data_IF_634491123185
#
_entry.id   IF_634491123185
#
_cell.length_a   1.000
_cell.length_b   1.000
_cell.length_c   1.000
_cell.angle_alpha   90.00
_cell.angle_beta   90.00
_cell.angle_gamma   90.00
#
_symmetry.space_group_name_H-M   'P 1'
#
loop_
_entity.id
_entity.type
_entity.pdbx_description
1 polymer ?
#
# COMPACT_ATOMS: atom_id res chain seq x y z
N UNK A 1 -8.03 -13.06 11.75
CA UNK A 1 -7.53 -12.88 10.87
C UNK A 1 -7.16 -11.69 10.35
N UNK A 2 -6.16 -11.34 10.23
CA UNK A 2 -5.45 -10.54 9.52
C UNK A 2 -5.15 -10.77 8.15
N UNK A 3 -5.81 -10.80 7.19
CA UNK A 3 -5.42 -11.43 5.87
C UNK A 3 -4.82 -10.16 4.77
N UNK A 4 -3.82 -9.32 4.62
CA UNK A 4 -3.44 -8.37 4.05
C UNK A 4 -1.68 -8.50 4.18
N UNK A 5 -1.29 -7.26 3.39
CA UNK A 5 0.81 -7.62 2.53
C UNK A 5 0.75 -6.16 4.00
N UNK A 6 2.40 -6.15 3.64
CA UNK A 6 2.76 -5.10 4.48
C UNK A 6 2.96 -4.05 3.21
N UNK A 7 3.15 -3.39 3.84
CA UNK A 7 3.30 -1.95 2.61
C UNK A 7 4.96 -1.16 2.98
N UNK A 8 5.58 -0.89 1.61
CA UNK A 8 6.31 -0.14 1.78
C UNK A 8 6.35 1.45 1.80
N UNK A 9 5.83 1.91 2.53
CA UNK A 9 5.65 3.09 3.19
C UNK A 9 6.44 4.21 3.12
N UNK A 10 7.64 4.85 2.79
CA UNK A 10 8.81 4.92 2.32
C UNK A 10 8.58 5.39 0.50
N UNK A 11 8.52 4.04 -0.14
CA UNK A 11 8.74 3.90 -1.18
C UNK A 11 6.79 4.49 -2.03
N UNK A 12 6.40 3.99 -1.11
CA UNK A 12 4.60 4.10 -1.73
C UNK A 12 4.44 5.62 -1.52
N UNK A 13 5.09 6.59 -0.64
CA UNK A 13 4.57 7.97 -0.64
C UNK A 13 5.42 8.70 -1.64
N UNK A 14 6.93 7.92 -2.32
CA UNK A 14 7.57 8.53 -3.21
C UNK A 14 6.28 8.49 -4.48
N UNK A 15 5.48 7.60 -4.72
CA UNK A 15 4.75 7.01 -5.36
C UNK A 15 3.94 8.21 -5.66
N UNK A 16 3.16 8.50 -4.43
CA UNK A 16 1.79 9.63 -4.19
C UNK A 16 2.88 10.53 -4.74
N UNK A 17 4.11 11.16 -4.40
CA UNK A 17 4.39 12.54 -4.71
C UNK A 17 4.40 12.41 -5.50
N UNK A 18 5.25 11.14 -6.74
CA UNK A 18 5.40 11.91 -8.00
C UNK A 18 3.75 11.39 -9.33
N UNK A 19 2.78 10.96 -8.95
CA UNK A 19 1.55 11.26 -9.31
C UNK A 19 1.03 12.61 -8.98
N UNK A 20 1.45 13.32 -7.73
CA UNK A 20 0.87 14.39 -7.32
C UNK A 20 -0.30 13.96 -6.89
N UNK A 21 -0.31 13.16 -5.88
CA UNK A 21 -1.36 12.67 -4.90
C UNK A 21 -0.98 12.80 -3.56
N UNK A 22 -1.73 14.44 -3.06
CA UNK A 22 -1.13 15.16 -1.45
C UNK A 22 -2.07 14.38 -0.39
N UNK A 23 -3.29 13.25 -0.78
CA UNK A 23 -3.00 13.11 0.36
C UNK A 23 -4.20 10.88 0.51
N UNK A 24 -4.79 11.00 1.37
CA UNK A 24 -5.64 9.47 1.16
C UNK A 24 -6.92 9.54 0.30
N UNK A 25 -7.60 10.69 -0.11
CA UNK A 25 -8.33 10.92 -0.58
C UNK A 25 -8.17 11.31 -2.07
N UNK A 26 -7.06 11.69 -2.59
CA UNK A 26 -6.59 11.68 -3.73
C UNK A 26 -6.11 10.33 -4.03
N UNK A 27 -5.80 9.26 -3.26
CA UNK A 27 -5.45 8.42 -3.54
C UNK A 27 -6.28 7.07 -4.07
N UNK A 28 -7.17 7.42 -2.82
CA UNK A 28 -8.50 6.90 -3.18
C UNK A 28 -9.38 6.80 -4.29
N UNK A 29 -9.31 7.97 -5.26
CA UNK A 29 -9.92 8.60 -6.41
C UNK A 29 -9.27 7.70 -7.32
N UNK A 30 -7.49 7.87 -7.16
CA UNK A 30 -6.72 7.79 -8.33
C UNK A 30 -6.49 6.09 -8.56
N UNK A 31 -6.78 5.16 -7.45
CA UNK A 31 -6.90 3.97 -7.25
C UNK A 31 -8.24 3.26 -7.70
N UNK A 32 -9.49 3.96 -7.33
CA UNK A 32 -10.53 3.77 -7.52
C UNK A 32 -11.25 2.65 -6.32
N UNK A 33 -10.21 3.08 -4.41
CA UNK A 33 -11.52 2.45 -3.64
C UNK A 33 -12.10 3.40 -2.31
N UNK A 34 -12.43 2.82 -1.49
CA UNK A 34 -13.41 3.68 -0.42
C UNK A 34 -12.37 4.97 0.08
N UNK A 35 -12.60 5.83 0.53
CA UNK A 35 -11.92 7.01 1.17
C UNK A 35 -10.97 6.47 2.83
N UNK A 36 -12.10 5.38 3.45
CA UNK A 36 -11.71 5.32 4.67
C UNK A 36 -10.92 3.95 4.53
N UNK A 37 -10.58 3.50 3.41
CA UNK A 37 -9.83 2.49 3.22
C UNK A 37 -8.50 3.06 2.66
N UNK A 38 -8.04 3.75 2.06
CA UNK A 38 -7.03 4.43 1.44
C UNK A 38 -6.58 5.03 2.84
N UNK A 39 -7.34 5.79 3.78
CA UNK A 39 -7.23 6.49 5.10
C UNK A 39 -6.17 5.28 5.72
N UNK A 40 -6.94 4.24 6.26
CA UNK A 40 -6.89 3.45 7.20
C UNK A 40 -5.08 2.71 6.91
N UNK A 41 -5.09 2.63 5.81
CA UNK A 41 -3.47 2.04 5.04
C UNK A 41 -2.73 3.01 5.04
N UNK A 42 -2.56 4.09 4.64
CA UNK A 42 -1.51 4.80 4.54
C UNK A 42 -1.49 5.73 5.96
N UNK A 43 -2.29 5.10 7.41
CA UNK A 43 -1.52 5.62 8.48
C UNK A 43 -1.79 4.35 9.75
N UNK A 44 -1.44 3.09 9.22
CA UNK A 44 -1.04 1.98 9.98
C UNK A 44 -2.62 0.92 10.41
N UNK A 45 -3.02 1.51 10.13
CA UNK A 45 -4.91 1.02 11.02
C UNK A 45 -5.19 -0.43 10.09
N UNK A 46 -4.72 -0.39 8.77
CA UNK A 46 -5.19 -1.78 8.09
C UNK A 46 -4.20 -2.29 7.35
N UNK A 47 -3.78 -3.33 7.11
CA UNK A 47 -3.09 -3.78 6.58
C UNK A 47 -3.76 -4.02 4.67
N UNK A 48 -3.07 -3.71 3.81
CA UNK A 48 -3.29 -3.44 2.43
C UNK A 48 -3.72 -4.95 2.20
N UNK A 49 -5.03 -5.13 1.52
CA UNK A 49 -6.11 -5.97 1.13
C UNK A 49 -5.79 -6.55 -0.31
N UNK A 50 -6.13 -7.85 -0.78
CA UNK A 50 -6.21 -7.83 -2.18
C UNK A 50 -6.38 -7.18 -3.07
N UNK A 51 -7.67 -6.47 -3.09
CA UNK A 51 -8.25 -5.60 -3.80
C UNK A 51 -7.06 -3.91 -3.79
N UNK A 52 -7.14 -3.52 -2.61
CA UNK A 52 -6.18 -2.26 -2.54
C UNK A 52 -4.84 -2.60 -3.21
N UNK A 53 -4.34 -3.92 -3.18
CA UNK A 53 -3.15 -4.17 -3.83
C UNK A 53 -3.54 -4.29 -5.55
N UNK A 54 -4.56 -5.05 -6.21
CA UNK A 54 -4.59 -5.29 -7.47
C UNK A 54 -4.87 -3.55 -7.68
N UNK A 55 -5.66 -3.31 -7.50
CA UNK A 55 -6.08 -1.62 -7.78
C UNK A 55 -4.82 -0.55 -7.97
N UNK A 56 -4.20 -0.88 -6.92
CA UNK A 56 -2.69 -0.06 -7.22
C UNK A 56 -1.81 -0.40 -8.21
N UNK A 57 -1.82 -1.74 -8.39
CA UNK A 57 -0.48 -2.17 -9.26
C UNK A 57 -1.31 -1.71 -10.41
N UNK A 58 -2.38 -2.27 -10.92
CA UNK A 58 -3.22 -1.40 -12.13
C UNK A 58 -3.10 -0.44 -12.35
N UNK A 59 -3.26 0.77 -11.32
CA UNK A 59 -3.31 2.04 -12.15
C UNK A 59 -1.83 2.35 -12.04
N UNK A 60 -1.08 1.98 -11.42
CA UNK A 60 0.63 2.26 -10.95
C UNK A 60 1.14 1.75 -12.13
N UNK A 61 0.96 1.00 -12.67
CA UNK A 61 1.70 -0.27 -14.06
C UNK A 61 3.10 -0.62 -13.16
N UNK A 62 2.63 -0.91 -11.57
CA UNK A 62 4.41 -1.03 -10.88
C UNK A 62 3.89 -2.77 -10.66
N UNK A 63 4.88 -3.30 -10.25
CA UNK A 63 5.09 -4.80 -9.65
C UNK A 63 4.57 -4.69 -8.13
N UNK A 64 4.39 -6.01 -7.27
CA UNK A 64 4.01 -6.29 -6.21
C UNK A 64 5.18 -5.62 -5.12
N UNK A 65 6.46 -6.01 -5.64
CA UNK A 65 7.58 -6.38 -4.67
C UNK A 65 8.02 -4.77 -4.76
N UNK A 66 7.57 -3.80 -5.80
CA UNK A 66 8.14 -2.37 -5.64
C UNK A 66 7.20 -1.67 -4.39
N UNK A 67 6.19 -2.29 -4.20
CA UNK A 67 5.18 -1.12 -3.32
C UNK A 67 4.77 -2.25 -2.24
N UNK A 68 5.08 -3.58 -2.13
CA UNK A 68 4.84 -4.59 -0.83
C UNK A 68 5.69 -5.50 -0.42
N UNK A 69 5.22 -6.14 0.78
CA UNK A 69 5.85 -7.47 1.23
C UNK A 69 5.11 -7.99 1.70
N UNK A 70 5.45 -9.71 1.45
CA UNK A 70 4.36 -10.96 2.17
C UNK A 70 4.88 -10.40 3.41
N UNK A 71 3.83 -10.85 4.25
CA UNK A 71 3.64 -10.41 5.83
C UNK A 71 4.70 -11.99 6.48
N UNK A 72 4.56 -12.92 5.35
CA UNK A 72 5.61 -13.43 5.80
C UNK A 72 7.62 -13.44 5.55
N UNK A 73 7.87 -12.71 4.90
CA UNK A 73 9.39 -12.64 4.76
C UNK A 73 9.49 -11.26 5.23
N UNK A 74 8.27 -10.18 5.90
CA UNK A 74 8.60 -9.18 6.80
C UNK A 74 8.97 -9.58 7.85
N UNK A 75 8.91 -10.75 8.45
CA UNK A 75 8.63 -11.05 9.48
C UNK A 75 9.93 -11.47 10.07
N UNK A 76 10.64 -12.32 9.16
CA UNK A 76 11.81 -12.91 9.18
C UNK A 76 13.02 -11.83 8.98
N UNK A 77 13.03 -10.40 8.13
CA UNK A 77 14.24 -9.22 8.46
C UNK A 77 13.40 -8.70 9.91
N UNK A 78 12.75 -8.40 10.50
CA UNK A 78 12.57 -7.88 11.92
C UNK A 78 13.73 -9.30 12.73
N UNK A 79 13.92 -10.12 12.51
CA UNK A 79 14.34 -11.14 13.11
C UNK A 79 16.17 -11.47 13.13
N UNK A 80 16.57 -10.66 11.66
CA UNK A 80 17.96 -10.81 11.57
C UNK A 80 18.77 -9.44 12.05
N UNK A 81 18.13 -8.50 12.63
CA UNK A 81 18.36 -7.11 13.02
C UNK A 81 18.99 -7.13 14.57
#
# INVERSE_FOLDING_TARGET
>A
MTRGHAIKTGRFKREMKRRGLHDSAALARDIGVHKTTAWRVLNGHARPGPDFVNRTLECWGLEFHDLFDDPRTARQRAHAA
#
